data_IF_737255891288
#
_entry.id   IF_737255891288
#
_cell.length_a   1.000
_cell.length_b   1.000
_cell.length_c   1.000
_cell.angle_alpha   90.00
_cell.angle_beta   90.00
_cell.angle_gamma   90.00
#
_symmetry.space_group_name_H-M   'P 1'
#
loop_
_entity.id
_entity.type
_entity.pdbx_description
1 polymer ?
#
# COMPACT_ATOMS: atom_id res chain seq x y z
N UNK A 1 -19.60 -20.94 7.43
CA UNK A 1 -19.33 -19.89 7.73
C UNK A 1 -18.70 -18.67 6.49
N UNK A 2 -19.90 -18.38 5.45
CA UNK A 2 -19.38 -17.74 4.86
C UNK A 2 -19.86 -16.44 4.52
N UNK A 3 -19.63 -15.86 5.47
CA UNK A 3 -19.91 -14.30 5.91
C UNK A 3 -19.08 -13.38 5.15
N UNK A 4 -19.28 -12.23 4.69
CA UNK A 4 -17.88 -11.07 4.57
C UNK A 4 -18.73 -9.96 5.30
N UNK A 5 -17.90 -9.55 5.94
CA UNK A 5 -18.25 -7.76 6.79
C UNK A 5 -16.86 -6.88 5.96
N UNK A 6 -17.55 -5.84 5.05
CA UNK A 6 -17.18 -4.65 5.37
C UNK A 6 -17.33 -3.56 5.90
N UNK A 7 -16.28 -3.24 6.54
CA UNK A 7 -16.41 -2.10 8.04
C UNK A 7 -15.83 -0.86 7.18
N UNK A 8 -16.40 -0.13 7.29
CA UNK A 8 -16.27 1.62 6.87
C UNK A 8 -16.33 3.06 7.99
N UNK A 9 -15.28 3.32 8.72
CA UNK A 9 -14.80 4.04 9.86
C UNK A 9 -14.63 5.57 8.73
N UNK A 10 -15.50 6.34 8.31
CA UNK A 10 -15.24 7.68 7.24
C UNK A 10 -14.46 8.83 8.36
N UNK A 11 -14.87 8.39 9.43
CA UNK A 11 -13.99 9.80 10.09
C UNK A 11 -12.59 9.47 10.38
N UNK A 12 -12.45 8.09 11.13
CA UNK A 12 -10.85 7.61 10.64
C UNK A 12 -10.24 7.43 9.76
N UNK A 13 -11.24 7.41 8.53
CA UNK A 13 -10.52 6.69 7.06
C UNK A 13 -10.04 5.43 7.20
N UNK A 14 -10.42 4.83 7.83
CA UNK A 14 -10.07 3.27 7.98
C UNK A 14 -11.24 2.72 7.10
N UNK A 15 -10.52 1.19 6.79
CA UNK A 15 -11.36 0.26 6.17
C UNK A 15 -11.08 -1.21 7.07
N UNK A 16 -12.02 -2.35 6.79
CA UNK A 16 -11.22 -3.47 7.51
C UNK A 16 -12.30 -4.32 6.16
N UNK A 17 -12.25 -5.47 5.84
CA UNK A 17 -12.81 -6.88 5.40
C UNK A 17 -12.11 -8.03 6.63
N UNK A 18 -13.52 -8.30 6.93
CA UNK A 18 -13.54 -10.03 7.47
C UNK A 18 -14.41 -11.00 7.00
N UNK A 19 -13.32 -12.14 6.39
CA UNK A 19 -14.14 -13.01 5.71
C UNK A 19 -14.04 -14.32 6.49
N UNK A 20 -15.20 -15.11 6.66
CA UNK A 20 -15.97 -16.17 7.25
C UNK A 20 -14.71 -17.13 7.01
N UNK A 21 -14.57 -18.32 7.55
CA UNK A 21 -13.89 -19.78 7.10
C UNK A 21 -14.06 -20.90 5.77
N UNK A 22 -15.15 -20.74 5.67
CA UNK A 22 -15.96 -20.73 4.55
C UNK A 22 -15.79 -20.50 3.06
N UNK A 23 -15.10 -18.91 2.85
CA UNK A 23 -14.35 -18.24 1.93
C UNK A 23 -12.82 -17.89 1.65
N UNK A 24 -12.32 -18.04 2.40
CA UNK A 24 -11.01 -17.98 2.68
C UNK A 24 -10.27 -18.20 1.15
N UNK A 25 -11.04 -19.36 0.54
CA UNK A 25 -10.21 -19.97 -0.75
C UNK A 25 -10.16 -18.95 -1.72
N UNK A 26 -11.42 -18.30 -1.47
CA UNK A 26 -12.23 -16.98 -3.12
C UNK A 26 -11.77 -15.99 -2.35
N UNK A 27 -12.03 -15.55 -1.25
CA UNK A 27 -11.31 -13.88 -0.62
C UNK A 27 -10.01 -14.23 0.74
N UNK A 28 -8.89 -14.65 0.34
CA UNK A 28 -7.44 -14.79 1.31
C UNK A 28 -7.68 -13.65 1.62
N UNK A 29 -6.85 -13.05 2.62
CA UNK A 29 -6.30 -11.86 3.18
C UNK A 29 -5.50 -11.33 1.95
N UNK A 30 -4.46 -11.52 1.08
CA UNK A 30 -4.10 -10.48 0.26
C UNK A 30 -4.80 -10.39 -0.67
N UNK A 31 -6.17 -10.75 -0.96
CA UNK A 31 -7.17 -10.77 -1.82
C UNK A 31 -8.17 -9.52 -1.68
N UNK A 32 -8.61 -9.62 -0.51
CA UNK A 32 -9.43 -8.64 0.44
C UNK A 32 -8.74 -7.24 0.68
N UNK A 33 -7.32 -7.50 1.04
CA UNK A 33 -6.30 -6.36 1.15
C UNK A 33 -6.37 -5.45 -0.26
N UNK A 34 -6.24 -6.46 -1.75
CA UNK A 34 -6.44 -5.67 -2.83
C UNK A 34 -7.68 -4.86 -3.40
N UNK A 35 -8.21 -5.30 -2.77
CA UNK A 35 -9.64 -4.58 -3.07
C UNK A 35 -10.06 -3.38 -2.00
N UNK A 36 -9.42 -3.57 -1.10
CA UNK A 36 -9.46 -1.93 -0.45
C UNK A 36 -8.59 -1.09 -0.84
N UNK A 37 -7.47 -1.34 -1.34
CA UNK A 37 -6.09 -0.72 -1.99
C UNK A 37 -6.29 -0.12 -3.20
N UNK A 38 -6.77 -1.07 -4.40
CA UNK A 38 -7.11 -1.07 -5.53
C UNK A 38 -8.68 -0.42 -6.34
N UNK A 39 -9.49 -1.31 -5.73
CA UNK A 39 -10.97 -1.16 -6.03
C UNK A 39 -11.83 0.15 -4.90
N UNK A 40 -11.44 -0.08 -3.70
CA UNK A 40 -12.36 0.93 -2.85
C UNK A 40 -11.69 2.10 -2.07
N UNK A 41 -10.60 2.30 -1.54
CA UNK A 41 -9.41 3.26 -1.52
C UNK A 41 -9.40 4.47 -2.66
N UNK A 42 -8.94 3.84 -3.42
CA UNK A 42 -9.36 5.09 -4.76
C UNK A 42 -10.36 6.29 -5.05
N UNK A 43 -11.51 5.35 -5.00
CA UNK A 43 -12.59 5.87 -5.00
C UNK A 43 -13.09 6.72 -3.69
N UNK A 44 -12.67 6.43 -2.45
CA UNK A 44 -12.60 7.22 -1.48
C UNK A 44 -11.92 8.55 -1.02
N UNK A 45 -10.55 8.38 -2.27
CA UNK A 45 -9.49 9.28 -1.99
C UNK A 45 -10.50 10.58 -3.00
N UNK A 46 -10.96 9.85 -3.82
CA UNK A 46 -11.91 11.21 -4.54
C UNK A 46 -12.92 11.70 -3.79
N UNK A 47 -13.63 10.99 -2.58
CA UNK A 47 -14.52 11.70 -2.15
C UNK A 47 -15.78 10.68 -2.57
N UNK A 48 -15.44 10.04 -3.50
CA UNK A 48 -16.98 9.29 -4.28
C UNK A 48 -17.34 7.68 -3.74
N UNK A 49 -17.34 7.87 -2.25
CA UNK A 49 -17.79 7.01 -1.00
C UNK A 49 -19.22 5.99 -1.86
N UNK A 50 -19.76 6.13 -2.63
CA UNK A 50 -20.90 5.11 -3.08
C UNK A 50 -20.71 4.49 -3.82
N UNK A 51 -19.61 4.87 -4.84
CA UNK A 51 -19.19 3.94 -6.05
C UNK A 51 -17.99 3.34 -5.25
N UNK A 52 -17.05 3.70 -4.29
CA UNK A 52 -16.25 2.43 -3.82
C UNK A 52 -17.00 1.70 -3.01
N UNK A 53 -18.13 1.78 -2.61
CA UNK A 53 -18.85 0.57 -1.75
C UNK A 53 -19.38 -0.34 -3.04
N UNK A 54 -19.93 -0.03 -3.83
CA UNK A 54 -20.42 -1.05 -5.11
C UNK A 54 -19.24 -1.71 -5.80
N UNK A 55 -18.18 -1.03 -6.31
CA UNK A 55 -17.17 -1.38 -6.87
C UNK A 55 -16.52 -2.92 -5.75
N UNK A 56 -16.67 -2.47 -4.13
CA UNK A 56 -15.94 -3.37 -3.33
C UNK A 56 -16.82 -4.25 -2.93
N UNK A 57 -18.01 -4.05 -3.43
CA UNK A 57 -19.62 -5.16 -3.20
C UNK A 57 -19.37 -5.96 -4.52
N UNK A 58 -19.44 -5.82 -5.42
CA UNK A 58 -19.53 -6.28 -6.89
C UNK A 58 -18.07 -7.22 -7.28
N UNK A 59 -16.42 -6.62 -6.81
CA UNK A 59 -15.49 -7.51 -6.78
C UNK A 59 -15.58 -8.71 -5.39
N UNK A 60 -16.37 -8.15 -4.25
CA UNK A 60 -16.16 -9.32 -3.21
C UNK A 60 -17.25 -10.83 -4.31
N UNK A 61 -18.74 -10.15 -4.62
CA UNK A 61 -19.47 -10.70 -5.15
C UNK A 61 -18.70 -11.90 -5.90
N UNK A 62 -18.37 -10.80 -6.87
CA UNK A 62 -17.65 -11.85 -8.21
C UNK A 62 -16.62 -13.32 -8.13
N UNK A 63 -16.24 -12.62 -6.87
CA UNK A 63 -15.57 -13.75 -6.05
C UNK A 63 -15.86 -15.19 -6.12
N UNK A 64 -16.72 -14.58 -4.60
CA UNK A 64 -18.21 -15.72 -4.48
C UNK A 64 -18.56 -16.26 -5.41
N UNK A 65 -19.24 -15.68 -6.40
CA UNK A 65 -19.89 -16.43 -7.12
C UNK A 65 -19.27 -17.01 -7.97
N UNK A 66 -17.79 -17.00 -8.81
CA UNK A 66 -16.44 -17.55 -8.90
C UNK A 66 -16.67 -18.91 -8.30
N UNK A 67 -16.16 -18.94 -7.19
CA UNK A 67 -15.73 -19.89 -6.19
C UNK A 67 -16.66 -21.15 -6.19
N UNK A 68 -17.87 -20.46 -6.09
CA UNK A 68 -19.20 -21.39 -5.98
C UNK A 68 -19.97 -21.96 -7.33
N UNK A 69 -19.39 -21.68 -8.65
CA UNK A 69 -19.39 -21.61 -9.71
C UNK A 69 -21.28 -20.97 -10.12
N UNK A 70 -21.32 -19.93 -9.59
CA UNK A 70 -22.11 -19.12 -9.68
C UNK A 70 -21.99 -18.17 -10.90
N UNK A 71 -23.67 -18.03 -11.71
CA UNK A 71 -23.75 -16.71 -12.51
C UNK A 71 -24.75 -15.86 -12.09
N UNK A 72 -24.05 -14.33 -11.73
CA UNK A 72 -24.64 -13.19 -11.59
C UNK A 72 -25.87 -12.82 -12.64
N UNK A 73 -26.88 -12.87 -12.38
CA UNK A 73 -27.67 -11.98 -13.72
C UNK A 73 -28.78 -10.93 -12.70
N UNK A 74 -28.25 -10.51 -12.18
CA UNK A 74 -29.01 -9.21 -11.62
C UNK A 74 -28.56 -8.24 -12.51
N UNK A 75 -29.76 -7.57 -12.42
CA UNK A 75 -29.65 -5.80 -13.41
C UNK A 75 -28.67 -5.46 -12.76
N UNK A 76 -28.42 -3.86 -14.01
CA UNK A 76 -27.21 -3.58 -12.89
C UNK A 76 -25.86 -4.24 -12.48
N UNK A 77 -25.74 -5.52 -12.79
CA UNK A 77 -24.60 -6.10 -11.82
C UNK A 77 -23.11 -5.61 -12.60
N UNK A 78 -22.34 -5.34 -12.54
CA UNK A 78 -20.75 -5.43 -13.71
C UNK A 78 -19.83 -6.10 -13.24
N UNK A 79 -18.97 -6.87 -13.57
CA UNK A 79 -18.26 -7.63 -12.89
C UNK A 79 -17.10 -6.94 -12.93
N UNK A 80 -16.53 -6.57 -11.64
CA UNK A 80 -15.55 -5.97 -10.85
C UNK A 80 -13.88 -7.14 -11.37
N UNK A 81 -13.56 -6.07 -12.47
CA UNK A 81 -12.17 -6.74 -12.82
C UNK A 81 -11.39 -6.52 -11.50
N UNK A 82 -10.67 -7.50 -10.96
CA UNK A 82 -9.72 -7.23 -9.28
C UNK A 82 -8.03 -7.31 -10.10
N UNK A 83 -7.56 -6.02 -10.33
CA UNK A 83 -6.27 -6.47 -10.55
C UNK A 83 -5.64 -7.48 -9.81
N UNK A 84 -4.93 -8.30 -11.13
CA UNK A 84 -3.92 -9.41 -10.57
C UNK A 84 -2.69 -8.67 -10.38
N UNK A 85 -2.10 -8.94 -9.07
CA UNK A 85 -1.35 -8.51 -8.04
C UNK A 85 0.15 -8.41 -9.18
N UNK A 86 0.41 -7.69 -10.00
CA UNK A 86 1.93 -7.33 -9.95
C UNK A 86 1.89 -6.03 -8.72
N UNK A 87 2.63 -6.78 -8.04
CA UNK A 87 2.92 -5.96 -6.79
C UNK A 87 3.50 -4.89 -6.93
N UNK A 88 3.12 -3.68 -6.79
CA UNK A 88 3.16 -2.26 -6.84
C UNK A 88 4.33 -1.95 -5.77
N UNK A 89 5.81 -2.70 -6.49
CA UNK A 89 7.00 -2.65 -5.54
C UNK A 89 7.39 -0.92 -5.79
N UNK A 90 6.50 -0.09 -5.78
CA UNK A 90 6.64 1.24 -5.49
C UNK A 90 6.79 2.01 -4.54
N UNK A 91 8.02 1.00 -3.86
CA UNK A 91 8.51 2.42 -3.03
C UNK A 91 10.01 1.36 -3.40
N UNK A 92 10.56 0.09 -3.73
CA UNK A 92 11.95 0.18 -3.61
C UNK A 92 12.64 0.25 -4.77
N UNK A 93 11.54 0.26 -5.96
CA UNK A 93 12.11 0.68 -7.54
C UNK A 93 12.19 1.80 -7.67
N UNK A 94 11.33 2.86 -6.84
CA UNK A 94 11.64 4.50 -7.10
C UNK A 94 13.03 4.76 -5.86
N UNK A 95 13.17 4.10 -4.51
CA UNK A 95 14.37 4.16 -3.82
C UNK A 95 15.71 4.01 -4.43
N UNK A 96 15.35 2.77 -5.36
CA UNK A 96 16.62 2.23 -6.18
C UNK A 96 17.49 2.93 -7.27
N UNK A 97 16.20 3.49 -7.54
CA UNK A 97 16.31 4.86 -8.74
C UNK A 97 17.48 6.11 -8.59
N UNK A 98 16.34 6.44 -7.29
CA UNK A 98 16.93 7.80 -6.54
C UNK A 98 18.47 7.74 -6.07
N UNK A 99 18.92 6.77 -5.30
CA UNK A 99 19.85 5.95 -5.03
C UNK A 99 20.92 6.07 -5.77
N UNK A 100 20.37 5.03 -7.47
CA UNK A 100 21.51 5.34 -7.93
C UNK A 100 22.04 6.56 -8.77
N UNK A 101 20.58 7.37 -8.93
CA UNK A 101 21.22 8.78 -9.45
C UNK A 101 22.24 9.27 -8.32
N UNK A 102 22.10 9.29 -6.98
CA UNK A 102 22.89 10.11 -6.36
C UNK A 102 24.10 10.08 -6.23
N UNK A 103 24.18 8.21 -6.16
CA UNK A 103 25.71 7.72 -6.33
C UNK A 103 26.09 8.38 -7.48
N UNK A 104 25.58 8.03 -8.81
CA UNK A 104 26.23 8.33 -10.40
C UNK A 104 26.69 10.29 -10.12
N UNK A 105 25.49 10.83 -9.62
CA UNK A 105 25.97 12.38 -9.34
C UNK A 105 27.10 12.52 -8.49
N UNK A 106 27.33 11.39 -7.46
CA UNK A 106 28.42 11.83 -6.70
C UNK A 106 29.98 11.69 -7.65
N UNK A 107 29.80 10.50 -8.23
CA UNK A 107 30.93 9.92 -9.01
C UNK A 107 31.28 11.15 -10.05
N UNK A 108 30.10 11.82 -10.58
CA UNK A 108 30.27 13.15 -11.88
C UNK A 108 31.33 14.10 -11.08
N UNK A 109 30.46 14.78 -10.14
CA UNK A 109 30.72 15.45 -9.05
C UNK A 109 32.48 15.57 -8.67
N UNK A 110 32.37 14.10 -8.05
CA UNK A 110 34.27 13.77 -7.82
C UNK A 110 35.50 14.00 -8.69
N UNK A 111 34.85 13.65 -10.20
CA UNK A 111 35.85 13.42 -11.16
C UNK A 111 36.92 14.62 -11.54
N UNK A 112 35.89 16.09 -11.15
CA UNK A 112 36.34 17.40 -11.82
C UNK A 112 36.87 17.97 -10.69
N UNK A 113 38.14 17.51 -10.07
CA UNK A 113 39.25 18.55 -9.20
C UNK A 113 40.51 17.98 -9.10
N UNK A 114 41.38 17.76 -10.19
CA UNK A 114 42.67 17.81 -10.61
C UNK A 114 42.90 18.55 -11.15
N UNK A 115 43.16 20.10 -10.70
CA UNK A 115 43.87 21.16 -11.17
C UNK A 115 44.55 21.84 -10.29
N UNK A 116 45.61 22.06 -10.23
CA UNK A 116 47.01 23.15 -9.59
C UNK A 116 46.33 24.63 -8.97
N UNK A 117 46.10 24.77 -8.18
CA UNK A 117 46.26 26.10 -7.72
C UNK A 117 47.00 26.46 -6.00
N UNK A 118 48.04 26.75 -6.33
CA UNK A 118 49.34 27.14 -5.26
C UNK A 118 49.05 28.17 -4.31
N UNK A 119 48.89 27.95 -2.94
CA UNK A 119 48.77 29.17 -2.14
C UNK A 119 47.56 29.03 -0.93
N UNK A 120 47.79 29.20 0.20
CA UNK A 120 46.44 29.86 0.95
C UNK A 120 46.74 29.84 2.73
N UNK A 121 47.72 29.38 3.19
CA UNK A 121 47.34 29.25 4.93
C UNK A 121 46.37 30.32 5.57
N UNK A 122 45.44 29.55 5.71
CA UNK A 122 44.35 30.60 6.95
C UNK A 122 43.25 28.72 7.44
N UNK A 123 43.33 28.21 8.50
CA UNK A 123 43.15 28.55 10.36
C UNK A 123 41.72 28.51 10.76
N UNK A 124 41.89 27.45 11.79
CA UNK A 124 40.33 27.69 12.31
C UNK A 124 39.40 26.39 11.88
N UNK A 125 39.06 25.62 11.88
CA UNK A 125 38.79 24.58 13.82
C UNK A 125 37.28 24.69 13.98
N UNK A 126 36.91 23.99 14.58
CA UNK A 126 35.16 23.42 14.72
C UNK A 126 34.85 22.29 14.99
N UNK A 127 35.09 21.54 15.85
CA UNK A 127 34.02 20.05 16.15
C UNK A 127 32.62 20.24 16.45
N UNK A 128 31.80 19.75 15.88
CA UNK A 128 30.70 19.52 16.93
C UNK A 128 29.08 19.10 15.83
N UNK A 129 28.78 18.08 16.38
CA UNK A 129 27.07 17.83 16.02
C UNK A 129 26.69 16.38 15.59
N UNK A 130 26.55 15.71 16.93
CA UNK A 130 25.37 14.63 17.39
C UNK A 130 24.76 15.02 17.81
N UNK A 131 22.90 14.91 17.12
CA UNK A 131 21.94 14.85 17.55
C UNK A 131 20.76 14.51 16.75
N UNK A 132 20.28 13.22 17.37
CA UNK A 132 19.14 13.20 17.38
C UNK A 132 17.69 13.55 17.14
N UNK A 133 16.55 12.38 16.63
CA UNK A 133 15.59 11.69 16.29
C UNK A 133 15.11 10.96 16.26
N UNK A 134 14.81 10.51 17.70
CA UNK A 134 14.18 9.12 18.24
C UNK A 134 12.46 9.38 17.69
N UNK A 135 11.96 8.48 16.72
CA UNK A 135 10.81 8.58 16.93
C UNK A 135 10.63 7.10 16.12
N UNK A 136 9.73 6.00 16.35
CA UNK A 136 8.58 5.74 17.64
C UNK A 136 7.40 5.51 16.80
N UNK A 137 7.14 4.52 15.99
CA UNK A 137 5.56 3.73 15.76
C UNK A 137 6.01 2.67 15.18
N UNK A 138 5.57 1.39 15.34
CA UNK A 138 4.25 1.27 16.34
C UNK A 138 3.68 0.03 16.34
N UNK A 139 4.69 -0.95 16.92
CA UNK A 139 3.93 -2.53 16.65
C UNK A 139 2.65 -2.91 16.81
N UNK A 140 1.82 -3.33 15.77
CA UNK A 140 0.67 -4.17 16.22
C UNK A 140 1.19 -5.35 16.03
N UNK A 141 1.45 -6.42 17.26
CA UNK A 141 0.18 -6.59 18.41
C UNK A 141 -0.93 -7.67 17.90
N UNK A 142 -0.31 -8.61 17.89
CA UNK A 142 -1.21 -9.78 17.74
C UNK A 142 -2.19 -9.98 18.74
N UNK A 143 -3.34 -10.74 17.75
CA UNK A 143 -4.51 -11.25 18.64
C UNK A 143 -5.46 -12.79 17.46
N UNK A 144 -5.29 -13.69 18.17
CA UNK A 144 -5.20 -15.10 17.47
C UNK A 144 -6.87 -14.97 17.33
N UNK A 145 -7.88 -14.53 15.99
CA UNK A 145 -9.03 -15.14 15.76
C UNK A 145 -8.56 -15.80 14.28
N UNK A 146 -9.40 -17.21 14.29
CA UNK A 146 -9.21 -17.74 13.08
C UNK A 146 -9.66 -17.46 11.84
N UNK A 147 -9.71 -16.62 11.55
CA UNK A 147 -10.27 -16.13 10.48
C UNK A 147 -9.61 -15.07 9.39
N UNK A 148 -9.51 -14.96 8.22
CA UNK A 148 -8.62 -14.39 7.21
C UNK A 148 -9.03 -12.81 6.65
N UNK A 149 -8.56 -11.76 7.07
CA UNK A 149 -9.05 -10.67 6.42
C UNK A 149 -8.22 -9.18 6.67
N UNK A 150 -8.59 -8.15 6.05
CA UNK A 150 -7.51 -7.67 5.71
C UNK A 150 -8.06 -5.47 6.14
N UNK A 151 -7.01 -5.11 6.77
CA UNK A 151 -7.79 -3.78 6.66
C UNK A 151 -6.37 -2.20 5.80
N UNK A 152 -7.24 -1.84 5.94
CA UNK A 152 -6.50 -0.40 5.08
C UNK A 152 -7.04 1.06 5.39
N UNK A 153 -6.27 1.97 4.92
CA UNK A 153 -6.82 3.78 5.05
C UNK A 153 -6.68 4.09 3.95
N UNK A 154 -7.29 5.15 3.18
CA UNK A 154 -7.38 6.14 2.35
C UNK A 154 -7.17 7.38 2.46
#
# INVERSE_FOLDING_TARGET
NNGVLLLIAKEDRKLRIEVGYGLEGAIPDSVADRIIRHVIAPHFKADNYDQGVLDGFSAITTLIAKEYGLTIDAEGYIEQEIPSGESSDGDLTTIIIVVVIMVILNFITRNKGRVNRRGGRYGGGGWGGFSGGRGGGGGFGGGSSGGGGASGGW
#
